data_IF_760279220363
#
_entry.id   IF_760279220363
#
_cell.length_a   1.000
_cell.length_b   1.000
_cell.length_c   1.000
_cell.angle_alpha   90.00
_cell.angle_beta   90.00
_cell.angle_gamma   90.00
#
_symmetry.space_group_name_H-M   'P 1'
#
loop_
_entity.id
_entity.type
_entity.pdbx_description
1 polymer ?
#
# COMPACT_ATOMS: atom_id res chain seq x y z
N UNK A 1 50.83 16.26 19.56
CA UNK A 1 49.72 16.94 21.18
C UNK A 1 49.39 17.81 20.86
N UNK A 2 47.99 17.67 20.01
CA UNK A 2 47.28 19.00 19.39
C UNK A 2 46.32 19.86 20.47
N UNK A 3 46.00 19.12 21.90
CA UNK A 3 44.78 19.38 22.81
C UNK A 3 46.11 20.41 23.94
N UNK A 4 47.72 20.20 24.05
CA UNK A 4 48.23 21.07 24.79
C UNK A 4 48.70 22.34 23.88
N UNK A 5 48.39 22.83 22.69
CA UNK A 5 48.23 24.42 22.51
C UNK A 5 46.88 24.67 23.06
N UNK A 6 45.77 24.51 23.03
CA UNK A 6 44.21 24.74 23.20
C UNK A 6 44.07 24.70 24.71
N UNK A 7 44.55 24.35 25.65
CA UNK A 7 44.47 24.41 26.82
C UNK A 7 43.38 23.56 27.41
N UNK A 8 42.50 22.65 26.46
CA UNK A 8 42.02 22.08 26.78
C UNK A 8 42.00 20.46 27.48
N UNK A 9 40.91 20.44 28.15
CA UNK A 9 40.94 19.23 28.97
C UNK A 9 39.97 18.25 28.38
N UNK A 10 40.90 17.11 28.52
CA UNK A 10 40.11 15.48 27.36
C UNK A 10 38.94 15.18 28.61
N UNK A 11 37.72 15.05 28.12
CA UNK A 11 36.46 14.91 28.72
C UNK A 11 36.80 13.42 28.27
N UNK A 12 37.09 12.76 29.13
CA UNK A 12 36.48 10.92 28.19
C UNK A 12 34.84 10.49 29.00
N UNK A 13 34.25 10.93 27.88
CA UNK A 13 32.50 10.87 27.90
C UNK A 13 32.55 9.02 27.71
N UNK A 14 31.69 8.97 29.36
CA UNK A 14 31.99 7.32 29.53
C UNK A 14 30.87 6.78 28.76
N UNK A 15 31.43 5.92 27.60
CA UNK A 15 30.93 4.77 26.67
C UNK A 15 29.44 4.46 27.19
N UNK A 16 28.40 4.76 26.55
CA UNK A 16 27.19 4.33 26.68
C UNK A 16 27.94 2.85 26.26
N UNK A 17 27.20 2.02 27.48
CA UNK A 17 27.12 0.44 27.75
C UNK A 17 25.97 0.54 26.70
N UNK A 18 25.81 -0.50 25.32
CA UNK A 18 24.91 -0.83 24.85
C UNK A 18 24.59 -0.14 22.93
N UNK A 19 25.73 1.11 23.73
CA UNK A 19 25.74 1.83 21.68
C UNK A 19 26.78 1.32 20.66
N UNK A 20 27.18 0.50 20.26
CA UNK A 20 28.01 0.73 19.56
C UNK A 20 28.33 1.28 18.30
N UNK A 21 28.92 1.91 17.67
CA UNK A 21 29.17 2.68 15.93
C UNK A 21 28.58 1.30 15.10
N UNK A 22 28.73 0.53 15.00
CA UNK A 22 28.52 -0.75 14.69
C UNK A 22 27.36 -1.14 14.53
N UNK A 23 26.45 -1.09 15.91
CA UNK A 23 24.99 -0.72 16.08
C UNK A 23 23.78 0.26 15.50
N UNK A 24 24.39 1.44 15.73
CA UNK A 24 24.25 2.34 15.33
C UNK A 24 24.23 2.54 13.55
N UNK A 25 25.37 1.97 13.05
CA UNK A 25 25.70 1.91 11.24
C UNK A 25 24.86 0.89 10.66
N UNK A 26 24.21 -0.46 11.77
CA UNK A 26 23.89 -1.37 11.72
C UNK A 26 22.34 -0.77 11.42
N UNK A 27 21.71 -0.14 12.27
CA UNK A 27 20.60 0.60 12.20
C UNK A 27 19.76 1.75 10.98
N UNK A 28 21.40 3.05 10.74
CA UNK A 28 20.90 3.17 9.31
C UNK A 28 20.99 2.53 8.20
N UNK A 29 22.11 1.51 7.94
CA UNK A 29 21.78 0.62 6.96
C UNK A 29 20.40 -0.27 6.89
N UNK A 30 20.27 -0.59 8.23
CA UNK A 30 18.16 -1.50 7.90
C UNK A 30 17.73 0.12 7.71
N UNK A 31 17.74 1.30 8.59
CA UNK A 31 16.55 2.18 7.80
C UNK A 31 16.90 2.59 6.20
N UNK A 32 17.63 2.39 5.95
CA UNK A 32 18.28 2.82 4.37
C UNK A 32 17.96 1.81 3.28
N UNK A 33 17.73 0.30 3.69
CA UNK A 33 17.33 -0.88 2.97
C UNK A 33 15.86 -0.85 3.16
N UNK A 34 15.14 -0.29 4.05
CA UNK A 34 13.71 -0.12 4.11
C UNK A 34 13.00 0.59 3.03
N UNK A 35 13.84 2.07 2.93
CA UNK A 35 13.52 3.14 2.31
C UNK A 35 13.70 2.50 0.82
N UNK A 36 14.61 2.02 0.57
CA UNK A 36 15.25 1.63 -0.64
C UNK A 36 14.18 0.84 -1.21
N UNK A 37 13.58 -0.12 -0.05
CA UNK A 37 12.35 -1.14 -0.64
C UNK A 37 10.89 -0.63 -1.15
N UNK A 38 10.89 0.44 -0.13
CA UNK A 38 9.65 1.14 -0.62
C UNK A 38 9.72 1.95 -1.74
N UNK A 39 10.51 2.41 -1.99
CA UNK A 39 11.20 3.22 -3.44
C UNK A 39 11.15 2.31 -4.55
N UNK A 40 11.36 1.16 -4.48
CA UNK A 40 11.65 -0.11 -5.29
C UNK A 40 9.94 -0.32 -5.32
N UNK A 41 9.08 -0.48 -4.44
CA UNK A 41 7.57 -1.02 -4.83
C UNK A 41 7.42 0.31 -5.36
N UNK A 42 7.15 1.94 -5.43
CA UNK A 42 6.86 2.30 -6.01
C UNK A 42 7.45 2.62 -7.55
N UNK A 43 8.83 2.29 -7.88
CA UNK A 43 9.36 2.17 -9.23
C UNK A 43 8.41 0.74 -9.68
N UNK A 44 8.00 0.01 -9.13
CA UNK A 44 7.38 -1.30 -10.14
C UNK A 44 6.27 -0.67 -10.22
N UNK A 45 5.36 -0.24 -9.44
CA UNK A 45 3.99 0.16 -10.07
C UNK A 45 4.41 1.05 -10.85
N UNK A 46 5.07 2.02 -11.27
CA UNK A 46 5.21 3.11 -12.86
C UNK A 46 5.67 2.58 -13.74
N UNK A 47 6.82 1.20 -13.38
CA UNK A 47 6.68 0.42 -14.62
C UNK A 47 5.64 -0.20 -15.11
N UNK A 48 5.06 -0.62 -14.16
CA UNK A 48 3.56 -1.39 -14.50
C UNK A 48 2.71 -0.19 -15.05
N UNK A 49 2.33 0.94 -14.81
CA UNK A 49 1.46 2.39 -14.90
C UNK A 49 2.21 2.83 -16.80
N UNK A 50 3.69 2.56 -17.11
CA UNK A 50 4.12 2.84 -18.26
C UNK A 50 4.48 1.88 -19.32
N UNK A 51 4.05 0.63 -19.14
CA UNK A 51 4.54 -0.42 -19.78
C UNK A 51 3.83 -0.43 -21.19
N UNK A 52 4.75 -0.50 -22.11
CA UNK A 52 3.95 -1.10 -23.27
C UNK A 52 2.87 -2.26 -23.43
N UNK A 53 2.85 -2.75 -22.78
CA UNK A 53 2.44 -3.87 -22.10
C UNK A 53 0.70 -3.41 -21.49
N UNK A 54 -0.04 -3.92 -21.75
CA UNK A 54 -1.11 -4.64 -21.34
C UNK A 54 -1.03 -5.00 -19.80
N UNK A 55 -0.88 -4.38 -18.41
CA UNK A 55 -0.89 -4.96 -17.01
C UNK A 55 -2.34 -4.88 -16.47
N UNK A 56 -2.31 -6.49 -15.66
CA UNK A 56 -3.30 -6.47 -14.37
C UNK A 56 -2.60 -6.17 -13.02
N UNK A 57 -3.65 -5.83 -12.61
CA UNK A 57 -3.29 -6.18 -10.87
C UNK A 57 -4.71 -6.51 -10.11
N UNK A 58 -4.25 -7.20 -9.25
CA UNK A 58 -5.43 -7.97 -8.57
C UNK A 58 -5.60 -7.47 -6.97
N UNK A 59 -7.12 -7.65 -6.52
CA UNK A 59 -7.80 -6.93 -5.26
C UNK A 59 -7.06 -7.84 -4.34
N UNK A 60 -6.92 -7.16 -3.50
CA UNK A 60 -6.09 -7.73 -1.74
C UNK A 60 -7.08 -7.16 -1.08
N UNK A 61 -7.16 -6.77 0.68
CA UNK A 61 -7.64 -6.68 1.48
C UNK A 61 -7.84 -6.79 2.50
N UNK A 62 -6.53 -7.73 3.13
CA UNK A 62 -5.58 -8.23 4.00
C UNK A 62 -4.52 -8.94 3.84
N UNK A 63 -3.68 -9.07 4.92
CA UNK A 63 -1.85 -9.55 4.64
C UNK A 63 -2.08 -11.11 3.99
N UNK A 64 -3.29 -11.59 4.22
CA UNK A 64 -3.49 -12.71 3.62
C UNK A 64 -3.71 -13.15 1.77
N UNK A 65 -4.68 -12.26 1.56
CA UNK A 65 -5.04 -12.37 0.72
C UNK A 65 -4.11 -11.72 -0.52
N UNK A 66 -3.28 -10.68 -0.10
CA UNK A 66 -2.09 -10.18 0.07
C UNK A 66 -0.77 -10.70 -0.96
N UNK A 67 -0.62 -11.88 0.10
CA UNK A 67 0.33 -12.96 -0.32
C UNK A 67 -0.38 -13.80 -1.62
N UNK A 68 -1.59 -14.39 -1.27
CA UNK A 68 -2.61 -15.23 -2.30
C UNK A 68 -2.22 -14.76 -3.95
N UNK A 69 -2.27 -13.43 -3.66
CA UNK A 69 -2.06 -12.40 -4.87
C UNK A 69 -0.78 -12.08 -5.92
N UNK A 70 -0.02 -12.22 -4.91
CA UNK A 70 1.29 -12.63 -4.99
C UNK A 70 1.70 -13.81 -5.36
N UNK A 71 1.21 -14.75 -4.97
CA UNK A 71 1.92 -16.26 -5.22
C UNK A 71 1.14 -16.37 -6.59
N UNK A 72 -0.02 -16.04 -6.62
CA UNK A 72 -0.90 -16.32 -7.74
C UNK A 72 -0.18 -15.78 -8.85
N UNK A 73 0.79 -14.81 -9.13
CA UNK A 73 1.70 -14.45 -10.05
C UNK A 73 1.43 -13.11 -10.59
N UNK A 74 0.72 -12.30 -9.89
CA UNK A 74 0.24 -10.80 -10.08
C UNK A 74 1.34 -9.94 -9.41
N UNK A 75 1.49 -8.97 -10.62
CA UNK A 75 2.67 -7.83 -10.51
C UNK A 75 2.01 -7.00 -9.79
N UNK A 76 1.25 -6.89 -9.12
CA UNK A 76 0.58 -5.65 -7.83
C UNK A 76 -0.70 -6.09 -7.66
N UNK A 77 -0.89 -4.77 -6.61
CA UNK A 77 -2.45 -5.38 -5.92
C UNK A 77 -2.77 -3.99 -6.09
N UNK A 78 -4.47 -3.82 -5.92
CA UNK A 78 -5.29 -2.99 -5.93
C UNK A 78 -6.05 -3.33 -4.49
N UNK A 79 -5.94 -2.31 -3.57
CA UNK A 79 -6.13 -2.40 -1.80
C UNK A 79 -7.48 -1.71 -1.93
N UNK A 80 -8.35 -2.06 -2.74
CA UNK A 80 -10.38 -1.83 -2.91
C UNK A 80 -10.47 -0.94 -1.19
N UNK A 81 -11.37 -0.06 -1.67
CA UNK A 81 -11.41 0.24 -0.53
C UNK A 81 -13.10 0.04 -0.19
N UNK A 82 -13.95 -0.22 -1.16
CA UNK A 82 -15.15 -1.55 -0.87
C UNK A 82 -14.72 -2.84 -0.19
N UNK A 83 -13.54 -2.86 -0.50
CA UNK A 83 -13.44 -4.11 0.31
C UNK A 83 -12.48 -4.23 1.33
N UNK A 84 -11.88 -3.53 1.70
CA UNK A 84 -11.13 -2.77 3.29
C UNK A 84 -12.39 -2.46 3.92
N UNK A 85 -13.19 -2.21 3.78
CA UNK A 85 -14.06 -1.46 4.65
C UNK A 85 -15.09 -2.62 5.00
N UNK A 86 -15.59 -3.52 3.72
CA UNK A 86 -16.66 -4.53 3.77
C UNK A 86 -16.19 -5.77 4.88
N UNK A 87 -14.70 -5.95 5.02
CA UNK A 87 -13.90 -6.82 5.82
C UNK A 87 -13.83 -6.43 7.05
N UNK A 88 -14.37 -5.08 7.34
CA UNK A 88 -14.17 -4.86 8.70
C UNK A 88 -16.01 -4.66 9.44
N UNK A 89 -16.72 -4.96 8.31
CA UNK A 89 -18.16 -4.71 8.66
C UNK A 89 -18.77 -3.41 8.32
N UNK A 90 -17.95 -2.61 7.72
CA UNK A 90 -18.45 -1.07 7.03
C UNK A 90 -18.99 -0.78 5.89
N UNK A 91 -19.79 -0.10 5.74
CA UNK A 91 -19.79 0.63 4.51
C UNK A 91 -18.92 1.44 3.32
N UNK A 92 -19.06 1.63 2.41
CA UNK A 92 -17.90 1.62 1.32
C UNK A 92 -18.80 3.37 1.04
N UNK A 93 -18.46 4.09 2.42
CA UNK A 93 -18.76 5.68 2.39
C UNK A 93 -18.39 6.32 3.46
N UNK A 94 -17.00 5.92 3.27
CA UNK A 94 -15.90 6.50 4.36
C UNK A 94 -16.30 6.48 5.79
N UNK A 95 -16.84 5.27 6.26
CA UNK A 95 -17.22 4.68 7.61
C UNK A 95 -15.85 4.26 8.06
N UNK A 96 -14.82 3.55 7.53
CA UNK A 96 -13.71 3.34 7.65
C UNK A 96 -12.81 5.13 7.71
N UNK A 97 -12.66 5.12 8.84
CA UNK A 97 -11.62 6.19 9.03
C UNK A 97 -9.93 6.03 7.87
N UNK A 98 -9.34 6.99 7.20
CA UNK A 98 -7.69 6.69 6.92
C UNK A 98 -6.71 5.87 7.79
N UNK A 99 -6.93 6.40 8.88
CA UNK A 99 -6.15 5.58 9.71
C UNK A 99 -6.43 3.82 9.45
N UNK A 100 -7.78 3.82 9.84
CA UNK A 100 -7.57 1.97 10.50
C UNK A 100 -7.49 1.06 8.53
N UNK A 101 -7.80 2.37 7.42
CA UNK A 101 -7.22 2.01 5.79
C UNK A 101 -6.04 1.90 5.88
N UNK A 102 -4.84 2.66 6.60
CA UNK A 102 -3.71 2.33 6.71
C UNK A 102 -2.89 1.27 7.36
N UNK A 103 -3.99 1.22 8.36
CA UNK A 103 -3.14 0.40 9.14
C UNK A 103 -3.39 -1.28 9.04
N UNK A 104 -4.49 -1.38 7.85
CA UNK A 104 -4.43 -2.70 7.39
C UNK A 104 -3.86 -2.71 6.22
N UNK A 105 -3.29 -1.59 5.73
CA UNK A 105 -2.18 -1.65 4.58
C UNK A 105 -1.22 -1.83 5.14
N UNK A 106 -0.42 -1.47 5.87
CA UNK A 106 0.75 -1.47 6.62
C UNK A 106 0.86 -3.65 6.98
N UNK A 107 0.03 -3.95 7.34
CA UNK A 107 0.27 -5.89 6.94
C UNK A 107 0.24 -6.41 5.65
N UNK A 108 -0.50 -5.55 4.57
CA UNK A 108 -0.47 -6.36 3.21
C UNK A 108 0.82 -6.21 3.09
N UNK A 109 1.65 -4.52 3.28
CA UNK A 109 2.84 -4.41 2.31
C UNK A 109 4.01 -4.72 3.41
N UNK A 110 3.17 -5.32 4.64
CA UNK A 110 4.82 -6.43 5.15
C UNK A 110 5.57 -7.71 4.65
N UNK A 111 3.87 -8.12 4.16
CA UNK A 111 4.25 -9.03 3.69
C UNK A 111 4.08 -9.95 2.52
N UNK A 112 4.31 -8.62 1.28
CA UNK A 112 4.56 -8.75 -0.42
C UNK A 112 5.78 -8.24 -0.80
N UNK A 113 6.10 -8.49 -1.76
CA UNK A 113 7.42 -7.55 -2.42
C UNK A 113 6.64 -7.12 -3.85
N UNK A 114 5.68 -7.25 -4.19
CA UNK A 114 4.72 -6.65 -4.99
C UNK A 114 3.91 -5.00 -4.79
N UNK A 115 4.41 -4.38 -5.68
CA UNK A 115 3.52 -2.82 -4.90
C UNK A 115 2.22 -2.71 -4.63
N UNK A 116 1.64 -1.90 -4.01
CA UNK A 116 0.12 -1.97 -3.42
C UNK A 116 -0.41 -0.45 -4.22
N UNK A 117 -1.32 -0.69 -5.05
CA UNK A 117 -1.82 0.87 -5.25
C UNK A 117 -3.56 0.97 -4.51
N UNK A 118 -3.47 1.72 -3.27
CA UNK A 118 -4.82 1.80 -2.66
C UNK A 118 -5.74 2.55 -3.33
N UNK A 119 -7.16 2.12 -3.37
CA UNK A 119 -8.19 3.57 -3.08
C UNK A 119 -8.38 4.63 -2.28
N UNK A 120 -7.99 5.38 -2.25
CA UNK A 120 -8.05 6.79 -1.72
C UNK A 120 -9.58 7.29 -1.25
N UNK A 121 -10.53 6.84 -1.60
CA UNK A 121 -11.88 7.71 -2.26
C UNK A 121 -11.77 8.77 -2.49
N UNK A 122 -12.45 9.81 -2.14
CA UNK A 122 -12.29 11.40 -2.12
C UNK A 122 -10.44 11.90 -1.80
N UNK A 123 -10.17 11.40 -0.71
CA UNK A 123 -9.02 11.82 0.10
C UNK A 123 -9.31 12.23 1.23
N UNK A 124 -10.21 11.77 1.98
CA UNK A 124 -10.78 11.94 3.78
C UNK A 124 -11.08 13.27 3.85
N UNK A 125 -11.50 14.19 3.26
CA UNK A 125 -11.75 15.47 3.47
C UNK A 125 -11.01 16.36 2.49
N UNK A 126 -10.37 17.60 2.78
CA UNK A 126 -9.88 18.72 1.70
C UNK A 126 -7.90 18.50 1.30
N UNK A 127 -7.71 19.12 0.68
CA UNK A 127 -6.43 19.07 -0.09
C UNK A 127 -5.13 18.32 1.35
N UNK A 128 -5.55 18.97 2.14
CA UNK A 128 -4.56 18.64 3.51
C UNK A 128 -4.62 17.37 4.16
N UNK A 129 -6.01 16.64 4.00
CA UNK A 129 -6.02 15.30 4.40
C UNK A 129 -5.59 14.25 3.37
N UNK A 130 -5.82 14.43 2.30
CA UNK A 130 -5.45 13.68 1.26
C UNK A 130 -3.63 14.26 1.01
N UNK A 131 -3.28 15.15 1.28
CA UNK A 131 -1.81 15.19 1.50
C UNK A 131 -1.43 14.36 3.04
N UNK A 132 -1.70 14.43 3.90
CA UNK A 132 -1.93 13.55 4.99
C UNK A 132 -1.85 12.66 4.81
N UNK A 133 -2.64 11.77 4.32
CA UNK A 133 -2.86 10.35 4.08
C UNK A 133 -1.96 9.75 2.83
N UNK A 134 -1.50 10.56 1.88
CA UNK A 134 -0.30 9.80 0.81
C UNK A 134 0.95 10.21 1.89
N UNK A 135 1.41 10.60 2.65
CA UNK A 135 2.41 11.07 3.86
C UNK A 135 2.24 10.15 4.30
N UNK A 136 1.73 9.14 5.07
CA UNK A 136 1.36 7.74 5.72
C UNK A 136 1.67 6.87 5.01
N UNK A 137 0.90 6.71 3.97
CA UNK A 137 0.81 5.78 2.87
C UNK A 137 2.87 5.55 2.30
N UNK A 138 3.52 6.57 2.04
CA UNK A 138 4.52 6.30 1.52
C UNK A 138 5.60 5.83 3.00
N UNK A 139 4.98 6.03 3.86
CA UNK A 139 6.06 5.45 5.17
C UNK A 139 5.68 4.22 5.33
N UNK A 140 4.75 3.75 5.07
CA UNK A 140 4.41 2.50 4.95
C UNK A 140 4.31 1.47 3.68
N UNK A 141 5.47 1.65 2.70
CA UNK A 141 5.37 1.40 1.71
C UNK A 141 4.66 0.91 0.68
N UNK A 142 3.52 1.78 0.78
CA UNK A 142 2.48 1.76 -0.58
C UNK A 142 3.06 2.66 -1.59
N UNK A 143 2.45 1.91 -2.57
CA UNK A 143 3.63 2.69 -3.91
C UNK A 143 2.47 3.18 -4.58
N UNK A 144 1.18 3.81 -4.15
CA UNK A 144 0.46 4.77 -5.18
C UNK A 144 -0.96 4.64 -4.56
N UNK A 145 -1.41 5.34 -4.80
CA UNK A 145 -3.19 5.76 -4.67
C UNK A 145 -4.09 6.82 -5.55
N UNK A 146 -4.97 6.03 -5.91
CA UNK A 146 -6.18 6.46 -6.61
C UNK A 146 -7.35 7.24 -5.79
N UNK A 147 -7.35 8.35 -6.12
CA UNK A 147 -8.64 9.36 -5.69
C UNK A 147 -9.27 10.00 -6.55
N UNK A 148 -10.73 9.41 -6.15
CA UNK A 148 -11.94 9.90 -7.17
C UNK A 148 -12.40 11.48 -6.83
N UNK A 149 -12.91 11.37 -8.11
CA UNK A 149 -13.07 13.64 -8.46
C UNK A 149 -15.23 13.54 -8.14
N UNK A 150 -15.91 12.76 -6.33
CA UNK A 150 -16.87 12.55 -5.86
C UNK A 150 -16.61 13.67 -4.50
N UNK A 151 -17.78 14.35 -3.68
CA UNK A 151 -17.75 14.60 -2.76
C UNK A 151 -17.32 13.83 -1.46
N UNK A 152 -17.00 14.63 -0.48
CA UNK A 152 -16.64 13.75 0.93
C UNK A 152 -17.79 14.25 1.50
N UNK A 153 -18.37 13.03 2.44
CA UNK A 153 -17.91 11.94 2.45
C UNK A 153 -18.78 10.93 0.88
N UNK A 154 -17.86 10.29 0.40
CA UNK A 154 -18.03 9.44 -0.44
C UNK A 154 -19.44 8.62 -0.83
N UNK A 155 -20.21 8.52 -1.74
CA UNK A 155 -21.08 7.02 -2.05
C UNK A 155 -20.62 6.35 -2.71
N UNK A 156 -20.74 5.02 -2.54
CA UNK A 156 -19.97 3.66 -3.75
C UNK A 156 -20.93 4.41 -4.97
N UNK A 157 -19.83 4.21 -6.01
CA UNK A 157 -20.34 4.42 -7.76
C UNK A 157 -21.50 3.71 -8.21
N UNK A 158 -21.74 2.42 -7.59
CA UNK A 158 -23.21 1.28 -7.72
C UNK A 158 -23.71 1.60 -7.24
N UNK A 159 -23.96 2.65 -5.99
CA UNK A 159 -25.48 2.85 -5.30
C UNK A 159 -26.03 3.88 -6.12
N UNK A 160 -27.68 3.66 -6.45
CA UNK A 160 -28.59 4.58 -7.19
C UNK A 160 -28.63 6.27 -5.75
N UNK A 161 -28.62 6.88 -6.09
CA UNK A 161 -28.63 8.46 -5.26
C UNK A 161 -29.26 9.01 -5.52
N UNK A 162 -30.93 9.55 -5.16
CA UNK A 162 -31.80 10.23 -5.38
C UNK A 162 -31.13 11.85 -5.67
N UNK A 163 -31.37 12.41 -7.09
CA UNK A 163 -30.59 13.70 -7.54
C UNK A 163 -29.25 13.62 -8.20
N UNK A 164 -28.64 11.94 -8.26
CA UNK A 164 -27.99 11.82 -9.06
C UNK A 164 -26.13 12.00 -8.20
N UNK A 165 -25.58 11.53 -8.62
CA UNK A 165 -24.29 11.55 -7.76
C UNK A 165 -23.45 12.94 -7.71
N UNK A 166 -23.17 13.44 -6.98
CA UNK A 166 -22.46 14.79 -7.37
C UNK A 166 -20.97 14.81 -7.58
N UNK A 167 -20.28 15.39 -7.95
CA UNK A 167 -18.67 15.47 -8.25
C UNK A 167 -18.32 16.86 -7.65
N UNK A 168 -16.85 16.72 -7.18
CA UNK A 168 -16.31 17.66 -6.78
C UNK A 168 -15.81 18.74 -7.68
N UNK A 169 -15.92 19.89 -6.97
CA UNK A 169 -15.28 20.98 -7.66
C UNK A 169 -14.05 20.48 -8.39
N UNK A 170 -13.94 20.85 -9.54
CA UNK A 170 -12.51 20.56 -10.25
C UNK A 170 -11.11 20.99 -9.87
N UNK A 171 -11.59 22.50 -9.37
CA UNK A 171 -10.41 23.57 -9.29
C UNK A 171 -9.95 22.53 -8.00
N UNK A 172 -10.87 22.54 -6.78
CA UNK A 172 -10.97 21.98 -5.63
C UNK A 172 -9.86 20.31 -5.98
N UNK A 173 -10.53 19.60 -6.92
CA UNK A 173 -9.73 18.13 -6.83
C UNK A 173 -8.72 18.09 -7.23
N UNK A 174 -7.92 19.10 -8.82
CA UNK A 174 -6.71 19.27 -9.05
C UNK A 174 -6.15 20.12 -7.91
N UNK A 175 -6.47 20.68 -7.00
CA UNK A 175 -5.25 21.22 -5.65
C UNK A 175 -5.26 20.08 -4.31
N UNK A 176 -6.21 19.09 -4.55
CA UNK A 176 -5.39 18.12 -3.87
C UNK A 176 -4.68 17.05 -4.33
N UNK A 177 -4.75 16.71 -5.88
CA UNK A 177 -3.82 16.13 -6.59
C UNK A 177 -2.51 16.65 -6.40
N UNK A 178 -2.32 17.90 -6.58
CA UNK A 178 -1.00 18.99 -6.43
C UNK A 178 -0.37 18.94 -5.23
N UNK A 179 -1.52 18.92 -4.05
CA UNK A 179 -0.36 19.46 -3.25
C UNK A 179 -0.17 17.90 -2.45
N UNK A 180 -0.65 16.82 -3.15
CA UNK A 180 0.00 14.96 -3.21
C UNK A 180 1.09 15.33 -3.74
N UNK A 181 1.34 15.77 -5.13
CA UNK A 181 2.20 15.74 -5.34
C UNK A 181 4.00 16.33 -5.20
N UNK A 182 3.55 17.55 -4.88
CA UNK A 182 4.23 18.84 -4.19
C UNK A 182 4.66 18.19 -3.21
N UNK A 183 4.14 17.26 -2.09
CA UNK A 183 4.87 16.93 -0.84
C UNK A 183 5.51 15.64 -0.88
N UNK A 184 5.14 14.82 -2.01
CA UNK A 184 5.19 13.58 -1.98
C UNK A 184 7.37 13.55 -1.58
N UNK A 185 7.25 12.82 -0.44
CA UNK A 185 8.57 12.38 -0.24
C UNK A 185 9.74 11.38 -1.43
N UNK A 186 8.64 10.36 -1.75
CA UNK A 186 9.33 9.44 -2.73
C UNK A 186 8.73 9.78 -4.17
N UNK A 187 9.57 9.86 -4.94
CA UNK A 187 9.46 10.65 -6.40
C UNK A 187 9.04 9.96 -7.05
N UNK A 188 8.76 8.32 -6.76
CA UNK A 188 8.49 7.50 -7.83
C UNK A 188 6.48 6.97 -7.16
N UNK A 189 6.02 7.56 -6.21
CA UNK A 189 4.89 7.03 -5.74
C UNK A 189 3.87 7.80 -6.33
N UNK A 190 3.14 7.33 -6.71
CA UNK A 190 2.29 7.52 -7.82
C UNK A 190 0.63 7.87 -7.77
N UNK A 191 0.25 8.81 -8.15
CA UNK A 191 -1.16 9.65 -7.59
C UNK A 191 -2.02 9.68 -9.08
N UNK A 192 -3.16 8.93 -9.00
CA UNK A 192 -3.77 8.42 -10.01
C UNK A 192 -5.15 9.35 -9.63
N UNK A 193 -5.71 9.42 -10.38
CA UNK A 193 -6.91 10.44 -10.01
C UNK A 193 -8.04 9.95 -11.15
N UNK A 194 -9.24 9.25 -10.90
CA UNK A 194 -10.32 8.78 -10.98
C UNK A 194 -11.61 9.36 -11.32
N UNK A 195 -11.90 9.18 -12.39
CA UNK A 195 -13.05 10.13 -13.14
C UNK A 195 -14.25 9.65 -13.00
N UNK A 196 -14.98 9.82 -12.03
CA UNK A 196 -16.37 9.57 -12.06
C UNK A 196 -17.65 10.11 -12.91
N UNK A 197 -17.04 11.30 -13.81
CA UNK A 197 -17.70 11.84 -14.86
C UNK A 197 -19.06 10.91 -15.37
N UNK A 198 -18.70 9.50 -15.66
CA UNK A 198 -19.89 8.73 -16.20
C UNK A 198 -20.59 8.18 -15.14
N UNK A 199 -20.10 8.18 -14.41
CA UNK A 199 -21.17 7.63 -12.96
C UNK A 199 -21.76 8.27 -13.05
N UNK A 200 -21.47 9.92 -12.73
CA UNK A 200 -23.10 11.14 -12.43
C UNK A 200 -23.48 11.27 -13.86
N UNK A 201 -23.24 10.32 -14.57
CA UNK A 201 -24.03 10.83 -16.06
C UNK A 201 -23.59 12.45 -16.80
N UNK A 202 -22.78 12.90 -16.79
CA UNK A 202 -21.99 13.98 -17.39
C UNK A 202 -21.91 13.91 -18.59
N UNK A 203 -21.22 12.33 -19.41
CA UNK A 203 -20.67 12.17 -20.42
C UNK A 203 -19.05 12.56 -20.76
N UNK A 204 -18.80 12.38 -21.88
CA UNK A 204 -17.68 12.37 -22.49
C UNK A 204 -16.97 13.61 -22.74
N UNK A 205 -18.07 14.97 -22.92
CA UNK A 205 -17.30 16.21 -22.69
C UNK A 205 -16.73 16.45 -21.36
N UNK A 206 -17.50 15.98 -20.57
CA UNK A 206 -16.74 16.37 -18.92
C UNK A 206 -16.13 15.27 -18.06
N UNK A 207 -16.20 14.57 -18.69
CA UNK A 207 -14.79 13.15 -18.44
C UNK A 207 -13.53 13.70 -18.80
N UNK A 208 -13.73 14.33 -20.29
CA UNK A 208 -12.13 14.72 -20.91
C UNK A 208 -11.75 16.24 -20.45
N UNK A 209 -12.91 17.31 -20.22
CA UNK A 209 -12.50 18.34 -19.19
C UNK A 209 -11.60 18.09 -18.28
N UNK A 210 -12.03 17.43 -17.17
CA UNK A 210 -11.77 16.78 -15.86
C UNK A 210 -10.13 15.86 -16.10
N UNK A 211 -10.17 14.89 -17.07
CA UNK A 211 -8.91 14.28 -17.13
C UNK A 211 -7.77 15.09 -16.99
N UNK A 212 -8.04 16.36 -18.36
CA UNK A 212 -6.94 17.28 -19.10
C UNK A 212 -6.64 17.76 -17.21
N UNK A 213 -7.58 18.08 -16.90
CA UNK A 213 -7.24 19.35 -15.70
C UNK A 213 -6.25 18.59 -14.46
N UNK A 214 -6.59 17.28 -14.61
CA UNK A 214 -6.37 16.79 -13.37
C UNK A 214 -4.52 15.60 -13.80
N UNK A 215 -4.83 15.68 -14.93
CA UNK A 215 -3.61 15.40 -15.72
C UNK A 215 -2.42 16.98 -15.41
N UNK A 216 -2.93 18.34 -15.97
CA UNK A 216 -2.12 18.91 -15.78
C UNK A 216 -2.20 19.37 -14.02
N UNK A 217 -2.78 19.17 -13.33
CA UNK A 217 -2.26 19.19 -11.99
C UNK A 217 -0.98 18.16 -11.40
N UNK A 218 -0.67 17.21 -12.21
CA UNK A 218 0.31 16.28 -12.00
C UNK A 218 -0.06 14.62 -11.92
N UNK A 219 -1.03 14.45 -11.86
CA UNK A 219 -1.91 13.12 -11.95
C UNK A 219 -0.78 12.15 -12.81
N UNK A 220 -0.36 11.38 -12.26
CA UNK A 220 0.69 9.80 -13.30
C UNK A 220 -0.45 9.59 -14.01
N UNK A 221 -1.50 9.21 -14.12
CA UNK A 221 -2.35 8.40 -14.52
C UNK A 221 -3.85 8.99 -14.66
N UNK A 222 -4.86 8.41 -15.09
CA UNK A 222 -6.25 8.59 -14.68
C UNK A 222 -6.87 7.54 -15.07
N UNK A 223 -7.82 7.19 -13.94
CA UNK A 223 -8.42 5.72 -13.99
C UNK A 223 -9.92 6.57 -14.62
N UNK A 224 -10.10 5.80 -15.39
CA UNK A 224 -11.70 5.90 -16.09
C UNK A 224 -12.67 5.50 -15.58
N UNK A 225 -13.45 5.44 -15.11
CA UNK A 225 -14.89 4.42 -14.57
C UNK A 225 -16.28 4.65 -15.15
N UNK A 226 -16.35 3.64 -15.35
CA UNK A 226 -18.19 3.56 -15.75
C UNK A 226 -18.51 2.21 -15.28
N UNK A 227 -20.16 2.71 -15.18
CA UNK A 227 -21.42 1.35 -14.95
C UNK A 227 -22.39 1.00 -15.63
N UNK A 228 -21.78 1.08 -16.86
CA UNK A 228 -22.33 0.74 -18.23
C UNK A 228 -22.07 -1.02 -18.28
N UNK A 229 -23.14 -1.94 -19.05
CA UNK A 229 -22.37 -3.12 -19.17
C UNK A 229 -21.89 -3.19 -20.60
N UNK A 230 -20.97 -2.20 -20.74
CA UNK A 230 -20.33 -2.49 -22.52
C UNK A 230 -18.91 -1.33 -21.79
N UNK A 231 -17.98 -1.54 -22.52
CA UNK A 231 -16.76 -0.44 -22.76
C UNK A 231 -17.07 0.53 -23.46
N UNK A 232 -18.53 0.96 -23.72
CA UNK A 232 -18.28 2.28 -24.86
C UNK A 232 -18.35 3.40 -24.58
N UNK A 233 -17.82 3.49 -22.90
CA UNK A 233 -17.92 5.31 -22.15
C UNK A 233 -16.11 4.82 -22.40
N UNK A 234 -14.91 3.95 -22.36
CA UNK A 234 -13.72 3.46 -22.29
C UNK A 234 -13.18 4.03 -23.41
N UNK A 235 -14.06 3.06 -24.62
CA UNK A 235 -13.54 3.17 -26.17
C UNK A 235 -13.72 4.57 -26.72
N UNK A 236 -14.78 5.47 -26.20
CA UNK A 236 -15.03 6.86 -26.44
C UNK A 236 -14.00 7.86 -26.02
N UNK A 237 -13.36 7.79 -24.79
CA UNK A 237 -12.38 8.21 -23.99
C UNK A 237 -11.39 8.15 -24.93
N UNK A 238 -11.02 6.69 -24.99
CA UNK A 238 -9.58 6.52 -25.45
C UNK A 238 -9.45 6.98 -26.78
N UNK A 239 -10.74 7.01 -27.63
CA UNK A 239 -10.79 7.91 -28.98
C UNK A 239 -10.23 9.24 -29.21
N UNK A 240 -10.37 10.08 -27.73
CA UNK A 240 -9.94 11.32 -27.54
C UNK A 240 -8.68 11.66 -26.52
N UNK A 241 -8.03 11.07 -25.99
CA UNK A 241 -7.79 10.73 -24.78
C UNK A 241 -5.98 11.01 -25.53
N UNK A 242 -5.18 10.72 -26.36
CA UNK A 242 -4.02 10.89 -27.68
C UNK A 242 -2.79 10.83 -26.20
N UNK A 243 -2.99 9.61 -26.25
CA UNK A 243 -1.65 9.04 -25.11
C UNK A 243 -1.21 9.81 -23.74
N UNK A 244 -2.03 10.91 -23.53
CA UNK A 244 -1.35 12.15 -22.46
C UNK A 244 -0.21 11.51 -21.31
N UNK A 245 -0.98 10.58 -20.81
CA UNK A 245 -0.52 9.76 -19.57
C UNK A 245 -1.21 8.32 -19.89
N UNK A 246 -0.92 7.54 -18.88
CA UNK A 246 -1.52 6.22 -18.66
C UNK A 246 -2.86 6.08 -18.21
N UNK A 247 -3.63 5.12 -18.69
CA UNK A 247 -4.97 5.25 -18.40
C UNK A 247 -5.39 4.10 -17.87
N UNK A 248 -5.92 3.51 -16.77
CA UNK A 248 -6.17 2.26 -15.82
C UNK A 248 -7.95 2.50 -15.72
N UNK A 249 -7.99 1.12 -16.28
CA UNK A 249 -9.69 0.76 -16.09
C UNK A 249 -10.22 -0.11 -14.75
N UNK A 250 -11.55 -0.17 -14.72
CA UNK A 250 -11.71 -1.32 -13.81
C UNK A 250 -13.03 -1.73 -14.21
N UNK A 251 -12.93 -2.94 -15.07
CA UNK A 251 -14.26 -3.37 -15.74
C UNK A 251 -14.91 -4.50 -14.93
N UNK A 252 -15.69 -4.13 -14.35
CA UNK A 252 -16.20 -4.69 -13.08
C UNK A 252 -17.40 -4.62 -13.40
N UNK A 253 -18.09 -3.75 -14.20
CA UNK A 253 -19.66 -3.99 -14.71
C UNK A 253 -19.52 -4.20 -16.09
N UNK A 254 -18.20 -4.26 -17.12
CA UNK A 254 -17.64 -4.67 -18.37
C UNK A 254 -17.34 -6.07 -18.66
N UNK A 255 -17.33 -6.82 -17.76
CA UNK A 255 -16.51 -7.95 -17.51
C UNK A 255 -16.39 -9.02 -18.74
N UNK A 256 -17.46 -9.17 -19.26
CA UNK A 256 -17.54 -9.79 -20.92
C UNK A 256 -16.47 -9.20 -21.81
N UNK A 257 -16.15 -7.92 -21.94
CA UNK A 257 -15.26 -7.17 -22.75
C UNK A 257 -14.01 -7.86 -22.78
N UNK A 258 -13.52 -8.56 -24.39
CA UNK A 258 -12.36 -9.42 -24.37
C UNK A 258 -11.23 -8.33 -23.65
N UNK A 259 -10.02 -8.66 -23.31
CA UNK A 259 -8.58 -8.13 -22.97
C UNK A 259 -8.36 -7.77 -24.05
N UNK A 260 -8.12 -8.18 -25.16
CA UNK A 260 -7.31 -7.91 -25.79
C UNK A 260 -7.84 -6.76 -26.62
N UNK A 261 -9.13 -6.20 -26.57
CA UNK A 261 -9.87 -5.26 -27.18
C UNK A 261 -9.08 -4.26 -26.16
N UNK A 262 -8.94 -4.30 -24.85
CA UNK A 262 -8.37 -3.31 -23.95
C UNK A 262 -6.64 -3.19 -24.46
N UNK A 263 -6.09 -4.53 -24.96
CA UNK A 263 -4.32 -3.77 -25.51
C UNK A 263 -5.12 -2.99 -26.80
N UNK A 264 -5.69 -3.30 -28.00
CA UNK A 264 -5.75 -2.32 -29.15
C UNK A 264 -6.38 -1.25 -28.70
N UNK A 265 -7.15 -0.68 -27.55
CA UNK A 265 -7.36 0.74 -27.36
C UNK A 265 -5.66 1.22 -26.39
N UNK A 266 -4.65 0.69 -26.08
CA UNK A 266 -3.71 1.17 -26.03
C UNK A 266 -4.12 1.28 -23.87
N UNK A 267 -5.17 0.67 -23.44
CA UNK A 267 -5.27 1.15 -21.75
C UNK A 267 -3.68 0.17 -21.68
N UNK A 268 -3.23 0.81 -20.25
CA UNK A 268 -1.82 0.71 -19.78
C UNK A 268 -2.19 -0.57 -18.30
N UNK A 269 -3.55 -0.45 -18.06
CA UNK A 269 -3.49 -1.32 -16.42
C UNK A 269 -4.74 -1.78 -16.61
N UNK A 270 -5.81 -2.69 -15.93
CA UNK A 270 -7.03 -3.50 -15.37
C UNK A 270 -7.03 -3.66 -13.71
N UNK A 271 -7.96 -3.42 -13.42
CA UNK A 271 -7.86 -3.86 -12.03
C UNK A 271 -9.08 -4.59 -12.39
N UNK A 272 -8.84 -5.70 -11.38
CA UNK A 272 -9.80 -6.81 -11.34
C UNK A 272 -10.32 -6.31 -9.34
N UNK A 273 -11.09 -5.65 -9.13
CA UNK A 273 -11.25 -4.65 -8.02
C UNK A 273 -12.08 -5.60 -6.94
N UNK A 274 -12.30 -6.67 -7.26
CA UNK A 274 -13.25 -7.25 -5.52
C UNK A 274 -13.87 -8.47 -5.90
N UNK A 275 -12.89 -9.49 -6.54
CA UNK A 275 -13.34 -10.53 -7.23
C UNK A 275 -12.25 -11.56 -5.64
N UNK A 276 -11.60 -11.60 -5.53
CA UNK A 276 -11.38 -12.20 -4.29
C UNK A 276 -12.33 -12.13 -2.79
N UNK A 277 -12.81 -10.96 -2.13
CA UNK A 277 -13.53 -10.76 -1.31
C UNK A 277 -14.72 -11.27 -1.56
N UNK A 278 -15.73 -10.98 -2.87
CA UNK A 278 -16.97 -11.38 -3.04
C UNK A 278 -16.62 -13.25 -3.16
N UNK A 279 -15.52 -13.56 -3.54
CA UNK A 279 -15.09 -15.06 -3.66
C UNK A 279 -15.19 -15.94 -2.07
N UNK A 280 -14.20 -14.95 -1.68
CA UNK A 280 -14.14 -15.67 0.63
C UNK A 280 -15.74 -15.11 0.72
N UNK A 281 -16.66 -14.03 0.33
CA UNK A 281 -18.18 -14.03 1.20
C UNK A 281 -18.99 -15.58 0.50
N UNK A 282 -18.56 -15.90 -0.54
CA UNK A 282 -19.74 -16.66 -1.23
C UNK A 282 -19.01 -18.18 -0.34
N UNK A 283 -17.64 -18.22 -0.59
CA UNK A 283 -17.11 -19.81 0.42
C UNK A 283 -17.69 -19.78 1.52
N UNK A 284 -17.35 -18.52 2.29
CA UNK A 284 -17.84 -18.56 3.88
C UNK A 284 -19.29 -18.63 3.86
N UNK A 285 -19.46 -18.10 3.12
CA UNK A 285 -21.35 -18.37 3.14
C UNK A 285 -21.65 -19.71 3.43
N UNK A 286 -21.02 -20.64 2.09
CA UNK A 286 -21.65 -22.14 1.79
C UNK A 286 -20.87 -22.89 2.95
N UNK A 287 -19.50 -22.53 3.32
CA UNK A 287 -19.23 -23.45 4.52
C UNK A 287 -19.51 -23.70 5.73
N UNK A 288 -19.81 -22.08 5.68
CA UNK A 288 -21.20 -21.76 7.26
C UNK A 288 -22.26 -22.56 7.55
N UNK A 289 -23.24 -22.44 6.31
CA UNK A 289 -24.07 -23.12 6.33
C UNK A 289 -23.81 -25.15 6.30
N UNK A 290 -23.05 -25.22 5.71
CA UNK A 290 -22.74 -26.93 5.39
C UNK A 290 -22.47 -27.44 6.61
N UNK A 291 -21.30 -26.65 7.46
CA UNK A 291 -21.38 -26.69 9.16
C UNK A 291 -22.45 -26.92 10.15
N UNK A 292 -23.51 -26.15 9.75
CA UNK A 292 -24.67 -26.20 10.72
C UNK A 292 -25.55 -27.00 10.22
N UNK A 293 -25.52 -26.96 8.88
CA UNK A 293 -26.63 -28.49 8.57
C UNK A 293 -26.14 -29.63 9.04
N UNK A 294 -24.89 -30.01 8.75
CA UNK A 294 -24.71 -31.53 8.99
C UNK A 294 -23.95 -31.75 10.12
N UNK A 295 -23.41 -30.55 11.51
CA UNK A 295 -23.00 -30.35 12.92
C UNK A 295 -21.82 -31.37 12.68
N UNK A 296 -21.09 -31.31 11.14
CA UNK A 296 -20.00 -32.23 11.40
C UNK A 296 -18.79 -31.43 9.98
N UNK A 297 -18.10 -31.88 10.26
CA UNK A 297 -17.17 -31.09 9.53
C UNK A 297 -16.60 -32.21 8.83
N UNK A 298 -17.11 -33.19 8.01
CA UNK A 298 -16.50 -34.51 7.71
C UNK A 298 -16.83 -33.94 5.86
N UNK A 299 -17.92 -33.35 5.49
CA UNK A 299 -18.14 -33.02 4.04
C UNK A 299 -17.14 -31.14 4.08
N UNK A 300 -16.93 -30.84 4.81
CA UNK A 300 -16.36 -29.90 4.63
C UNK A 300 -14.54 -29.54 4.47
N UNK A 301 -13.93 -30.64 5.44
CA UNK A 301 -12.41 -29.95 5.69
C UNK A 301 -11.73 -30.44 4.59
N UNK A 302 -12.23 -31.19 4.03
CA UNK A 302 -11.42 -31.76 2.85
C UNK A 302 -11.57 -30.83 1.16
N UNK A 303 -12.40 -29.48 1.56
CA UNK A 303 -12.64 -28.65 0.34
C UNK A 303 -11.96 -27.17 0.85
N UNK A 304 -11.75 -27.37 2.22
CA UNK A 304 -11.12 -25.80 2.54
C UNK A 304 -9.60 -26.34 3.00
N UNK A 305 -8.73 -24.90 2.43
CA UNK A 305 -7.17 -24.69 3.30
C UNK A 305 -7.15 -25.37 4.37
N UNK A 306 -6.30 -26.15 4.56
CA UNK A 306 -5.38 -27.03 5.93
C UNK A 306 -5.11 -26.06 6.55
N UNK A 307 -5.06 -26.40 8.03
CA UNK A 307 -4.01 -25.42 8.91
C UNK A 307 -2.58 -25.52 8.91
N UNK A 308 -2.37 -26.65 8.24
CA UNK A 308 -0.79 -26.36 7.38
C UNK A 308 -0.56 -25.43 6.78
N UNK A 309 -1.24 -25.20 5.33
CA UNK A 309 -1.85 -24.21 4.54
C UNK A 309 -1.35 -22.63 5.63
N UNK A 310 -2.39 -22.60 6.23
CA UNK A 310 -2.05 -21.21 7.04
C UNK A 310 -0.43 -20.77 7.89
N UNK A 311 -0.21 -21.87 8.45
CA UNK A 311 1.40 -22.10 8.96
C UNK A 311 2.77 -21.69 8.10
N UNK A 312 1.91 -22.09 6.61
CA UNK A 312 2.89 -21.98 6.04
C UNK A 312 3.26 -20.49 5.68
N UNK A 313 1.73 -19.78 5.32
CA UNK A 313 1.66 -18.49 4.83
C UNK A 313 2.15 -17.34 6.38
N UNK A 314 1.98 -18.12 7.41
CA UNK A 314 1.99 -16.91 8.80
C UNK A 314 3.89 -17.35 9.17
N UNK A 315 4.56 -18.29 8.14
CA UNK A 315 5.60 -18.54 8.70
C UNK A 315 6.15 -19.22 9.82
N UNK A 316 5.24 -19.87 10.24
CA UNK A 316 5.59 -20.40 11.93
C UNK A 316 7.24 -21.26 11.93
N UNK A 317 7.33 -22.03 10.81
CA UNK A 317 8.94 -22.77 10.28
C UNK A 317 9.63 -21.80 11.25
N UNK A 318 9.95 -20.45 10.50
CA UNK A 318 10.84 -19.43 11.03
C UNK A 318 11.01 -19.15 12.52
N UNK A 319 9.74 -18.99 12.92
CA UNK A 319 9.71 -18.60 14.48
C UNK A 319 10.35 -19.45 14.89
N UNK A 320 10.03 -21.30 14.81
CA UNK A 320 10.54 -22.32 15.65
C UNK A 320 12.56 -21.90 15.42
N UNK A 321 12.85 -21.84 14.27
CA UNK A 321 14.33 -21.46 14.23
C UNK A 321 14.70 -20.56 15.43
N UNK A 322 13.86 -19.65 15.14
CA UNK A 322 14.27 -18.46 15.97
C UNK A 322 14.37 -18.85 17.41
N UNK A 323 12.63 -19.48 17.75
CA UNK A 323 13.59 -20.00 19.44
C UNK A 323 14.34 -20.40 20.00
N UNK A 324 14.76 -21.43 19.06
CA UNK A 324 15.70 -21.87 19.37
C UNK A 324 17.32 -21.32 18.84
N UNK A 325 17.41 -20.18 18.26
CA UNK A 325 18.45 -19.41 18.45
C UNK A 325 18.73 -18.55 19.61
N UNK A 326 17.25 -18.26 19.84
CA UNK A 326 17.45 -16.82 21.23
C UNK A 326 16.76 -16.95 22.47
N UNK A 327 16.04 -17.95 22.81
CA UNK A 327 15.85 -18.55 23.60
C UNK A 327 17.00 -19.56 24.65
N UNK A 328 17.96 -19.80 23.76
CA UNK A 328 18.64 -20.65 24.31
C UNK A 328 20.29 -19.36 23.35
N UNK A 329 20.14 -18.33 24.11
CA UNK A 329 20.84 -17.43 24.06
C UNK A 329 21.99 -17.13 24.42
N UNK A 330 23.67 -17.76 24.42
CA UNK A 330 24.31 -17.50 25.89
C UNK A 330 25.32 -16.44 25.59
N UNK A 331 25.29 -15.21 26.37
CA UNK A 331 25.84 -14.06 26.28
C UNK A 331 27.52 -14.50 26.87
N UNK A 332 27.55 -15.19 27.69
CA UNK A 332 29.26 -15.55 27.65
C UNK A 332 30.22 -15.52 26.44
N UNK A 333 29.70 -15.67 25.41
CA UNK A 333 30.65 -15.93 24.33
C UNK A 333 30.93 -14.08 24.30
N UNK A 334 30.21 -13.37 24.17
CA UNK A 334 30.49 -12.10 24.17
C UNK A 334 30.88 -11.13 24.61
N UNK A 335 30.78 -11.80 25.86
CA UNK A 335 31.56 -11.00 26.98
C UNK A 335 33.15 -11.15 27.68
N UNK A 336 33.55 -9.73 27.26
CA UNK A 336 34.96 -9.93 27.06
C UNK A 336 35.41 -9.32 28.56
N UNK A 337 35.96 -10.25 29.38
CA UNK A 337 36.25 -9.69 30.65
C UNK A 337 36.85 -8.52 30.80
N UNK A 338 36.46 -7.46 31.67
CA UNK A 338 37.41 -6.38 32.02
C UNK A 338 38.14 -6.53 32.36
N UNK A 339 39.86 -6.08 31.71
CA UNK A 339 41.05 -6.06 32.09
C UNK A 339 40.86 -5.77 34.02
N UNK A 340 41.72 -6.16 35.40
CA UNK A 340 41.55 -6.06 36.06
C UNK A 340 42.76 -4.83 35.82
N UNK A 341 42.18 -3.67 36.38
CA UNK A 341 43.33 -2.93 36.47
C UNK A 341 44.41 -2.80 37.78
N UNK A 342 45.55 -3.50 37.35
CA UNK A 342 46.83 -3.77 38.25
C UNK A 342 46.74 -2.63 39.05
N UNK A 343 46.37 -3.29 41.21
CA UNK A 343 46.77 -2.53 42.27
C UNK A 343 48.30 -1.67 41.70
N UNK A 344 49.22 -2.09 41.26
CA UNK A 344 50.43 -1.25 41.23
C UNK A 344 50.09 0.06 40.61
N UNK A 345 48.91 0.55 40.14
CA UNK A 345 49.05 2.27 39.40
C UNK A 345 48.00 2.86 40.36
N UNK A 346 47.73 2.22 41.62
CA UNK A 346 47.12 3.49 42.74
C UNK A 346 48.39 3.46 43.20
N UNK A 347 49.30 3.03 43.64
CA UNK A 347 50.19 3.55 44.68
C UNK A 347 51.55 4.53 44.46
N UNK A 348 51.34 4.70 43.06
CA UNK A 348 52.30 5.34 42.41
C UNK A 348 51.60 7.23 42.50
N UNK A 349 50.52 7.07 42.94
CA UNK A 349 49.94 8.87 43.27
C UNK A 349 49.77 9.29 44.64
N UNK A 350 49.92 7.67 45.45
CA UNK A 350 50.18 8.24 47.17
C UNK A 350 51.41 8.51 47.67
N UNK A 351 52.46 8.63 46.72
CA UNK A 351 54.01 8.96 47.18
C UNK A 351 54.12 10.44 46.44
N UNK A 352 53.48 11.00 46.00
CA UNK A 352 53.72 12.59 45.70
C UNK A 352 52.86 13.58 45.55
N UNK A 353 52.34 13.38 47.58
CA UNK A 353 51.65 14.36 48.19
C UNK A 353 52.85 14.82 49.14
#
# INVERSE_FOLDING_TARGET
>A
NVLKEWDGELVEIPYTKDISTSAIIEKIVNEDKLRNNYILKSKKLRQLLFSDKLEFIMEAHNGMSAKIVEEAGFKGIWASGLCLSGSLGLRDNNEASWSQVVDVLEYMANVVDIPILVDGDSGFGNFNNARIFCSNLEKRGIAGVVFEDKLFPKTNSFIEVKGGQKLADMNEFCGKIRACKEHQVNPYFVVIARLEAFIAGHGIEEAMKRALAYHAAGADAILVHSKISTSADVDEFMKRWDNRCPIVIVPTKYYSTPTDHFRELGISTVIWANHNFRSCIDVMRKTSKQIFEDQSLANVEKNIATVKDIFNYTKEGELKNDENKYENYDVSEYIVPLKEKSVEQQQSVENEK
#
